data_IF_764540555008
#
_entry.id   IF_764540555008
#
_cell.length_a   1.000
_cell.length_b   1.000
_cell.length_c   1.000
_cell.angle_alpha   90.00
_cell.angle_beta   90.00
_cell.angle_gamma   90.00
#
_symmetry.space_group_name_H-M   'P 1'
#
loop_
_entity.id
_entity.type
_entity.pdbx_description
1 polymer ?
#
# COMPACT_ATOMS: atom_id res chain seq x y z
N UNK A 1 -19.66 46.75 -16.71
CA UNK A 1 -20.17 46.72 -15.38
C UNK A 1 -19.21 45.75 -14.99
N UNK A 2 -18.51 45.66 -13.80
CA UNK A 2 -17.57 45.01 -13.24
C UNK A 2 -17.54 44.44 -11.75
N UNK A 3 -18.32 42.77 -11.70
CA UNK A 3 -18.22 42.24 -10.24
C UNK A 3 -17.18 42.58 -9.59
N UNK A 4 -16.93 42.56 -8.39
CA UNK A 4 -15.91 42.63 -7.45
C UNK A 4 -16.77 41.49 -6.32
N UNK A 5 -15.88 40.42 -6.91
CA UNK A 5 -16.23 39.13 -5.55
C UNK A 5 -15.32 39.20 -4.21
N UNK A 6 -16.55 40.05 -3.12
CA UNK A 6 -16.43 40.41 -1.40
C UNK A 6 -16.51 38.75 -0.73
N UNK A 7 -15.53 38.28 -0.36
CA UNK A 7 -15.95 37.04 0.27
C UNK A 7 -15.84 37.70 1.69
N UNK A 8 -16.85 37.45 2.56
CA UNK A 8 -17.32 38.05 3.72
C UNK A 8 -17.15 36.48 4.48
N UNK A 9 -16.36 36.41 5.77
CA UNK A 9 -15.98 35.41 6.36
C UNK A 9 -16.65 35.57 8.02
N UNK A 10 -17.48 36.66 8.15
CA UNK A 10 -18.05 37.22 9.19
C UNK A 10 -19.06 35.92 10.01
N UNK A 11 -19.15 34.47 9.70
CA UNK A 11 -19.96 33.91 10.22
C UNK A 11 -19.56 32.20 10.34
N UNK A 12 -17.94 32.42 10.88
CA UNK A 12 -17.99 30.42 10.70
C UNK A 12 -17.23 30.54 12.06
N UNK A 13 -18.29 29.32 12.89
CA UNK A 13 -18.61 28.88 14.07
C UNK A 13 -17.07 28.44 14.15
N UNK A 14 -16.53 28.81 15.99
CA UNK A 14 -15.73 28.82 16.55
C UNK A 14 -14.50 27.66 15.60
N UNK A 15 -13.37 27.84 15.34
CA UNK A 15 -12.02 27.05 15.01
C UNK A 15 -12.51 25.48 15.09
N UNK A 16 -12.60 25.04 13.73
CA UNK A 16 -12.57 24.24 13.13
C UNK A 16 -10.84 23.54 13.16
N UNK A 17 -10.91 22.61 13.79
CA UNK A 17 -9.88 21.99 14.81
C UNK A 17 -8.98 22.04 12.88
N UNK A 18 -7.79 22.57 12.59
CA UNK A 18 -7.01 22.50 11.16
C UNK A 18 -6.80 20.92 11.30
N UNK A 19 -7.28 20.13 10.26
CA UNK A 19 -6.83 18.76 9.75
C UNK A 19 -5.43 18.52 10.23
N UNK A 20 -5.61 17.23 10.93
CA UNK A 20 -4.24 16.88 11.45
C UNK A 20 -3.97 16.51 10.62
N UNK A 21 -2.70 16.96 9.88
CA UNK A 21 -1.88 16.66 9.05
C UNK A 21 -1.32 15.38 9.34
N UNK A 22 -1.30 14.09 8.64
CA UNK A 22 -0.46 13.01 8.76
C UNK A 22 0.70 12.90 8.09
N UNK A 23 1.72 13.13 9.75
CA UNK A 23 3.16 12.93 9.16
C UNK A 23 3.46 12.18 7.95
N UNK A 24 4.27 12.50 6.94
CA UNK A 24 4.66 11.45 6.43
C UNK A 24 5.89 10.87 6.50
N UNK A 25 5.45 9.38 7.75
CA UNK A 25 6.32 8.92 7.70
C UNK A 25 6.86 7.90 7.19
N UNK A 26 6.05 7.66 5.82
CA UNK A 26 6.63 6.81 4.60
C UNK A 26 7.22 7.40 3.62
N UNK A 27 8.37 7.22 2.75
CA UNK A 27 8.59 7.43 1.91
C UNK A 27 8.11 6.66 0.92
N UNK A 28 7.37 7.56 0.26
CA UNK A 28 6.42 7.36 -0.89
C UNK A 28 6.96 6.43 -2.37
N UNK A 29 8.15 7.09 -2.30
CA UNK A 29 8.75 6.24 -3.64
C UNK A 29 9.45 5.40 -3.60
N UNK A 30 10.29 5.36 -2.31
CA UNK A 30 10.77 4.06 -2.04
C UNK A 30 9.76 2.79 -1.86
N UNK A 31 8.64 3.34 -1.68
CA UNK A 31 7.37 2.20 -1.27
C UNK A 31 7.26 1.61 -2.93
N UNK A 32 7.28 2.86 -3.28
CA UNK A 32 6.63 2.32 -4.69
C UNK A 32 7.11 1.44 -5.58
N UNK A 33 9.02 1.63 -5.41
CA UNK A 33 9.98 0.36 -6.19
C UNK A 33 10.26 -0.75 -5.06
N UNK A 34 9.96 -0.70 -3.33
CA UNK A 34 9.91 -2.03 -2.81
C UNK A 34 8.66 -2.88 -3.22
N UNK A 35 7.47 -2.09 -3.43
CA UNK A 35 6.30 -2.88 -3.18
C UNK A 35 6.26 -4.01 -3.94
N UNK A 36 7.17 -4.75 -5.18
CA UNK A 36 6.97 -5.83 -5.57
C UNK A 36 7.69 -6.80 -4.46
N UNK A 37 8.63 -6.50 -3.99
CA UNK A 37 9.66 -7.73 -3.31
C UNK A 37 9.27 -7.81 -2.12
N UNK A 38 8.38 -6.74 -1.58
CA UNK A 38 7.36 -6.78 -0.07
C UNK A 38 6.34 -7.62 -0.26
N UNK A 39 5.97 -8.15 -1.85
CA UNK A 39 4.54 -8.61 -1.61
C UNK A 39 5.52 -10.11 -2.21
N UNK A 40 6.51 -10.39 -3.17
CA UNK A 40 6.79 -11.42 -3.75
C UNK A 40 7.38 -12.32 -2.52
N UNK A 41 7.79 -11.95 -1.07
CA UNK A 41 8.64 -11.93 0.18
C UNK A 41 6.97 -13.07 0.95
N UNK A 42 5.88 -11.86 0.52
CA UNK A 42 4.38 -12.27 1.66
C UNK A 42 3.95 -13.75 0.86
N UNK A 43 4.34 -13.67 -0.67
CA UNK A 43 3.93 -14.60 -1.05
C UNK A 43 4.66 -16.04 -1.00
N UNK A 44 5.72 -16.08 -0.80
CA UNK A 44 6.86 -17.38 -0.47
C UNK A 44 6.05 -17.75 0.80
N UNK A 45 6.33 -16.90 1.62
CA UNK A 45 5.94 -16.92 3.43
C UNK A 45 4.78 -18.01 3.27
N UNK A 46 3.37 -17.54 2.62
CA UNK A 46 2.31 -17.85 2.64
C UNK A 46 1.43 -18.63 2.13
N UNK A 47 2.04 -18.96 0.84
CA UNK A 47 1.70 -20.42 -0.18
C UNK A 47 2.52 -20.80 -0.44
N UNK A 48 2.50 -22.11 -1.12
CA UNK A 48 3.44 -23.02 -1.33
C UNK A 48 3.74 -23.07 -3.00
N UNK A 49 3.33 -22.14 -3.91
CA UNK A 49 3.86 -21.80 -4.92
C UNK A 49 2.51 -20.73 -6.07
N UNK A 50 2.98 -20.34 -6.90
CA UNK A 50 2.03 -19.56 -8.06
C UNK A 50 0.81 -19.62 -8.48
N UNK A 51 0.34 -21.14 -8.52
CA UNK A 51 -1.18 -21.65 -8.48
C UNK A 51 -1.63 -21.44 -7.56
N UNK A 52 -1.29 -22.05 -6.18
CA UNK A 52 -1.80 -21.80 -4.87
C UNK A 52 -2.53 -19.82 -4.65
N UNK A 53 -1.24 -19.08 -5.45
CA UNK A 53 -1.67 -17.66 -5.50
C UNK A 53 -2.86 -17.25 -6.31
N UNK A 54 -2.83 -18.05 -7.09
CA UNK A 54 -3.69 -17.96 -8.25
C UNK A 54 -5.28 -17.87 -7.89
N UNK A 55 -5.14 -19.24 -7.60
CA UNK A 55 -6.64 -19.60 -6.62
C UNK A 55 -7.06 -18.85 -5.85
N UNK A 56 -6.31 -18.35 -4.76
CA UNK A 56 -6.53 -17.45 -3.31
C UNK A 56 -7.03 -16.03 -3.45
N UNK A 57 -6.39 -15.26 -5.10
CA UNK A 57 -6.74 -14.19 -5.19
C UNK A 57 -7.64 -13.56 -6.22
N UNK A 58 -7.84 -15.23 -6.79
CA UNK A 58 -9.31 -15.06 -8.26
C UNK A 58 -8.28 -14.35 -9.11
N UNK A 59 -7.21 -14.44 -9.32
CA UNK A 59 -6.21 -14.23 -10.97
C UNK A 59 -5.84 -15.00 -11.75
N UNK A 60 -5.23 -14.57 -12.87
CA UNK A 60 -4.38 -15.43 -14.18
C UNK A 60 -3.36 -16.01 -13.30
N UNK A 61 -2.98 -17.17 -13.91
CA UNK A 61 -1.75 -18.08 -13.75
C UNK A 61 -0.59 -17.18 -13.90
N UNK A 62 -0.59 -16.25 -14.84
CA UNK A 62 0.53 -15.29 -15.29
C UNK A 62 0.26 -14.02 -14.03
N UNK A 63 -0.37 -13.66 -14.11
CA UNK A 63 -0.56 -12.65 -12.78
C UNK A 63 0.00 -12.83 -11.48
N UNK A 64 -0.19 -14.20 -11.56
CA UNK A 64 0.45 -14.67 -10.29
C UNK A 64 2.01 -15.19 -9.84
N UNK A 65 2.68 -15.41 -11.11
CA UNK A 65 3.97 -15.65 -11.94
C UNK A 65 4.74 -14.68 -11.68
N UNK A 66 3.71 -13.40 -12.15
CA UNK A 66 4.93 -11.98 -12.27
C UNK A 66 4.96 -11.53 -10.63
N UNK A 67 3.73 -11.88 -9.59
CA UNK A 67 3.69 -11.24 -8.64
C UNK A 67 4.86 -12.47 -7.31
N UNK A 68 4.63 -13.52 -8.05
CA UNK A 68 5.68 -14.70 -7.56
C UNK A 68 7.01 -14.61 -7.94
N UNK A 69 7.59 -13.70 -8.58
CA UNK A 69 8.83 -13.68 -9.22
C UNK A 69 9.21 -11.69 -8.50
N UNK A 70 8.42 -11.28 -7.99
CA UNK A 70 8.55 -9.68 -7.90
C UNK A 70 8.55 -8.66 -9.46
N UNK A 71 7.74 -9.21 -10.30
CA UNK A 71 8.43 -8.18 -11.53
C UNK A 71 6.83 -7.40 -11.43
N UNK A 72 6.11 -7.34 -10.66
CA UNK A 72 5.12 -5.98 -10.69
C UNK A 72 4.51 -6.26 -8.99
N UNK A 73 3.68 -5.32 -8.64
CA UNK A 73 3.11 -4.96 -7.61
C UNK A 73 1.33 -5.19 -7.78
N UNK A 74 1.12 -6.05 -6.54
CA UNK A 74 -0.85 -6.61 -6.51
C UNK A 74 -1.55 -4.65 -6.67
N UNK A 75 -2.47 -4.74 -7.02
CA UNK A 75 -3.53 -4.01 -6.99
C UNK A 75 -3.94 -3.33 -5.30
N UNK A 76 -4.25 -2.31 -4.98
CA UNK A 76 -4.92 -2.37 -3.93
C UNK A 76 -5.91 -3.00 -2.84
N UNK A 77 -7.07 -3.70 -3.80
CA UNK A 77 -7.94 -4.81 -3.48
C UNK A 77 -7.32 -5.76 -3.05
N UNK A 78 -5.61 -6.22 -3.71
CA UNK A 78 -5.47 -7.60 -3.14
C UNK A 78 -4.68 -7.55 -2.26
N UNK A 79 -4.16 -6.40 -2.04
CA UNK A 79 -3.54 -5.86 -0.31
C UNK A 79 -4.36 -5.61 0.74
N UNK A 80 -5.71 -5.46 0.67
CA UNK A 80 -6.62 -4.77 1.71
C UNK A 80 -7.14 -6.73 1.80
N UNK A 81 -7.16 -7.71 0.82
CA UNK A 81 -7.86 -9.02 0.72
C UNK A 81 -6.70 -9.60 2.05
N UNK A 82 -5.17 -9.22 1.65
CA UNK A 82 -3.98 -10.02 2.41
C UNK A 82 -3.98 -9.35 3.99
N UNK A 83 -4.08 -8.03 3.79
CA UNK A 83 -4.72 -7.49 5.31
C UNK A 83 -5.21 -8.12 5.81
N UNK A 84 -6.49 -8.42 5.47
CA UNK A 84 -7.59 -8.79 6.23
C UNK A 84 -7.35 -10.34 6.71
N UNK A 85 -6.80 -11.17 5.34
CA UNK A 85 -6.84 -12.51 6.28
C UNK A 85 -5.37 -12.96 6.16
N UNK A 86 -3.94 -12.29 6.28
CA UNK A 86 -2.84 -12.45 7.12
C UNK A 86 -2.32 -10.97 7.13
N UNK A 87 -2.68 -10.81 8.54
CA UNK A 87 -2.13 -9.47 8.77
C UNK A 87 -0.07 -9.73 9.07
N UNK A 88 -0.07 -10.86 9.43
CA UNK A 88 1.08 -11.06 10.40
C UNK A 88 1.64 -11.41 8.75
N UNK A 89 1.69 -12.28 8.60
CA UNK A 89 3.04 -11.96 7.42
C UNK A 89 3.01 -11.14 6.49
N UNK A 90 2.10 -10.74 5.85
CA UNK A 90 2.48 -9.10 5.18
C UNK A 90 3.46 -8.18 6.03
N UNK A 91 2.73 -8.08 7.43
CA UNK A 91 3.60 -6.85 8.06
C UNK A 91 5.00 -7.91 8.11
N UNK A 92 5.09 -9.11 8.96
CA UNK A 92 6.33 -9.66 8.52
C UNK A 92 7.56 -9.35 7.61
N UNK A 93 6.62 -9.37 5.88
CA UNK A 93 7.22 -9.54 5.34
C UNK A 93 7.46 -7.69 4.42
N UNK A 94 7.17 -6.86 5.38
CA UNK A 94 7.42 -5.68 5.33
C UNK A 94 8.26 -5.11 6.13
N UNK A 95 8.22 -5.87 7.25
CA UNK A 95 9.08 -5.50 8.49
C UNK A 95 10.73 -5.72 7.91
N UNK A 96 10.85 -7.37 7.02
CA UNK A 96 12.48 -7.37 6.81
C UNK A 96 12.62 -6.95 5.53
N UNK A 97 11.53 -5.93 4.91
CA UNK A 97 12.04 -4.97 3.77
C UNK A 97 12.85 -3.51 4.25
N UNK A 98 12.06 -3.37 5.19
CA UNK A 98 12.40 -1.67 5.92
C UNK A 98 13.89 -2.44 6.99
N UNK A 99 13.99 -3.32 7.56
CA UNK A 99 15.67 -3.44 8.10
C UNK A 99 16.77 -3.97 7.01
N UNK A 100 16.04 -4.74 5.99
CA UNK A 100 17.14 -4.70 4.85
C UNK A 100 17.82 -2.95 4.24
N UNK A 101 16.65 -2.36 4.00
CA UNK A 101 17.09 -0.89 3.25
C UNK A 101 17.88 -0.46 4.84
N UNK A 102 17.67 -0.55 6.56
CA UNK A 102 18.65 -0.05 6.82
C UNK A 102 19.80 -0.42 7.19
N UNK A 103 20.11 -1.43 6.68
CA UNK A 103 21.65 -2.29 6.68
C UNK A 103 22.10 -1.84 5.54
N UNK A 104 21.47 -1.24 4.57
CA UNK A 104 22.35 -1.08 3.53
C UNK A 104 23.09 0.46 3.73
#
# INVERSE_FOLDING_TARGET
MSLRLVVNNSGQPAAQAAPASCTKVLDRYWLRIAAPEIWARFLHTAFAGPEAVAVHFEVRFSTACNWWNGLNRPSADKMLIAMVEMPEALTAALAAELDARRAA
#
